data_IF_162191611222
#
_entry.id   IF_162191611222
#
_cell.length_a   1.000
_cell.length_b   1.000
_cell.length_c   1.000
_cell.angle_alpha   90.00
_cell.angle_beta   90.00
_cell.angle_gamma   90.00
#
_symmetry.space_group_name_H-M   'P 1'
#
loop_
_entity.id
_entity.type
_entity.pdbx_description
1 polymer ?
#
# COMPACT_ATOMS: atom_id res chain seq x y z
N UNK A 1 -23.80 -3.55 2.93
CA UNK A 1 -23.48 -2.19 1.50
C UNK A 1 -22.27 -1.75 2.62
N UNK A 2 -21.69 -1.64 1.82
CA UNK A 2 -20.92 -0.42 2.28
C UNK A 2 -21.17 0.86 2.63
N UNK A 3 -21.07 1.72 3.63
CA UNK A 3 -21.29 2.97 4.02
C UNK A 3 -20.01 3.80 3.51
N UNK A 4 -20.44 4.04 2.34
CA UNK A 4 -19.16 5.49 1.67
C UNK A 4 -19.02 6.58 2.15
N UNK A 5 -20.16 7.19 3.16
CA UNK A 5 -19.73 8.45 3.88
C UNK A 5 -19.53 8.11 4.86
N UNK A 6 -19.38 7.43 5.66
CA UNK A 6 -19.11 6.99 6.88
C UNK A 6 -17.67 6.75 6.82
N UNK A 7 -17.14 5.79 5.59
CA UNK A 7 -15.98 6.12 5.15
C UNK A 7 -15.21 6.65 5.01
N UNK A 8 -15.64 8.03 4.15
CA UNK A 8 -14.81 9.19 3.96
C UNK A 8 -15.23 9.83 5.09
N UNK A 9 -16.26 9.48 6.09
CA UNK A 9 -16.03 10.44 7.30
C UNK A 9 -14.74 10.10 8.33
N UNK A 10 -14.21 8.40 7.97
CA UNK A 10 -13.74 8.04 8.97
C UNK A 10 -12.20 8.38 8.62
N UNK A 11 -12.33 8.40 7.09
CA UNK A 11 -10.66 8.50 6.15
C UNK A 11 -10.25 9.93 7.11
N UNK A 12 -11.36 10.51 6.12
CA UNK A 12 -10.90 12.50 7.02
C UNK A 12 -10.75 12.53 8.35
N UNK A 13 -11.20 11.96 9.16
CA UNK A 13 -10.79 12.35 10.63
C UNK A 13 -8.97 11.63 10.49
N UNK A 14 -8.89 10.92 10.28
CA UNK A 14 -7.43 10.19 10.34
C UNK A 14 -6.38 10.87 9.39
N UNK A 15 -6.80 12.30 8.67
CA UNK A 15 -6.06 13.03 8.07
C UNK A 15 -5.52 14.08 8.89
N UNK A 16 -3.79 14.14 8.66
CA UNK A 16 -3.28 15.28 9.09
C UNK A 16 -2.05 15.99 8.69
N UNK A 17 -1.89 17.21 7.96
CA UNK A 17 -1.41 17.96 7.26
C UNK A 17 0.05 17.71 7.06
N UNK A 18 0.77 16.77 7.83
CA UNK A 18 2.00 16.24 7.92
C UNK A 18 2.44 15.21 8.00
N UNK A 19 1.87 14.43 8.84
CA UNK A 19 1.86 13.05 8.83
C UNK A 19 1.19 12.01 7.69
N UNK A 20 0.11 12.20 7.59
CA UNK A 20 -1.26 11.67 6.68
C UNK A 20 -1.92 12.36 5.76
N UNK A 21 -1.57 12.76 5.07
CA UNK A 21 -1.61 13.68 4.16
C UNK A 21 -3.09 13.69 3.35
N UNK A 22 -3.26 12.53 3.07
CA UNK A 22 -4.41 12.19 2.19
C UNK A 22 -4.60 10.73 2.22
N UNK A 23 -5.91 10.18 2.88
CA UNK A 23 -6.58 8.58 3.03
C UNK A 23 -7.15 8.59 1.62
N UNK A 24 -6.92 7.40 0.95
CA UNK A 24 -8.27 6.53 -0.34
C UNK A 24 -7.99 5.23 -0.02
N UNK A 25 -9.33 4.96 -0.49
CA UNK A 25 -10.04 3.55 -0.61
C UNK A 25 -9.92 3.06 -1.81
N UNK A 26 -8.95 2.29 -2.74
CA UNK A 26 -9.28 2.14 -4.16
C UNK A 26 -9.24 0.71 -4.47
N UNK A 27 -9.92 0.02 -5.90
CA UNK A 27 -9.66 -1.39 -6.00
C UNK A 27 -7.47 -1.22 -6.90
N UNK A 28 -7.16 -2.56 -7.10
CA UNK A 28 -5.84 -2.52 -7.41
C UNK A 28 -6.05 -2.03 -8.87
N UNK A 29 -6.93 -1.91 -9.33
CA UNK A 29 -6.78 -1.19 -10.76
C UNK A 29 -7.23 0.44 -11.01
N UNK A 30 -7.34 0.95 -9.77
CA UNK A 30 -6.90 2.04 -9.77
C UNK A 30 -8.57 3.21 -10.07
N UNK A 31 -9.39 2.34 -9.01
CA UNK A 31 -11.02 2.70 -9.06
C UNK A 31 -11.05 3.36 -7.57
N UNK A 32 -10.93 4.35 -7.43
CA UNK A 32 -11.54 5.15 -6.13
C UNK A 32 -12.62 4.93 -5.83
N UNK A 33 -13.01 4.29 -4.35
CA UNK A 33 -14.20 3.89 -3.53
C UNK A 33 -14.08 4.98 -2.91
N UNK A 34 -13.43 5.87 -1.72
CA UNK A 34 -13.46 6.66 -0.85
C UNK A 34 -12.28 6.90 -0.63
N UNK A 35 -12.61 8.63 0.03
CA UNK A 35 -11.42 9.32 0.42
C UNK A 35 -11.85 10.22 1.39
N UNK A 36 -10.11 10.48 1.98
CA UNK A 36 -10.16 11.56 2.74
C UNK A 36 -10.53 12.94 2.37
N UNK A 37 -11.24 14.14 2.92
CA UNK A 37 -12.09 14.84 2.38
C UNK A 37 -10.56 16.26 3.47
N UNK A 38 -10.57 17.76 2.72
CA UNK A 38 -10.33 17.66 1.61
C UNK A 38 -9.38 17.31 0.33
N UNK A 39 -10.19 17.15 -0.62
CA UNK A 39 -9.37 16.81 -1.69
C UNK A 39 -9.31 17.11 -3.51
N UNK A 40 -8.38 17.40 -4.32
CA UNK A 40 -8.97 17.90 -5.82
C UNK A 40 -8.98 16.10 -6.00
N UNK A 41 -9.84 16.43 -6.61
CA UNK A 41 -9.98 14.84 -6.92
C UNK A 41 -9.64 14.53 -8.51
N UNK A 42 -9.06 15.31 -9.09
CA UNK A 42 -8.42 15.50 -10.46
C UNK A 42 -7.06 14.59 -9.93
N UNK A 43 -6.32 15.23 -8.69
CA UNK A 43 -4.75 14.87 -9.09
C UNK A 43 -5.13 13.77 -8.03
N UNK A 44 -6.07 13.19 -6.83
CA UNK A 44 -6.17 12.03 -6.35
C UNK A 44 -6.30 10.84 -7.79
N UNK A 45 -6.94 11.14 -8.24
CA UNK A 45 -6.86 9.99 -9.70
C UNK A 45 -5.92 9.90 -10.32
N UNK A 46 -4.82 10.64 -10.16
CA UNK A 46 -3.40 10.65 -10.90
C UNK A 46 -2.57 10.00 -9.80
N UNK A 47 -2.91 10.27 -8.82
CA UNK A 47 -2.18 9.17 -7.60
C UNK A 47 -2.60 8.18 -7.14
N UNK A 48 -3.76 7.69 -7.41
CA UNK A 48 -4.49 6.44 -7.92
C UNK A 48 -4.11 5.18 -8.58
N UNK A 49 -4.09 5.89 -9.97
CA UNK A 49 -3.72 5.21 -11.35
C UNK A 49 -1.91 4.79 -11.10
N UNK A 50 -1.22 6.33 -10.53
CA UNK A 50 0.13 5.75 -10.28
C UNK A 50 0.30 4.63 -8.88
N UNK A 51 -0.44 4.56 -8.12
CA UNK A 51 -0.53 3.75 -7.22
C UNK A 51 -0.93 2.37 -7.37
N UNK A 52 -2.07 2.18 -8.31
CA UNK A 52 -1.72 1.38 -9.15
C UNK A 52 -1.49 0.28 -9.99
N UNK A 53 -0.63 1.08 -10.61
CA UNK A 53 0.33 0.65 -11.50
C UNK A 53 1.30 -0.10 -10.81
N UNK A 54 1.95 0.82 -9.64
CA UNK A 54 2.92 -0.03 -8.88
C UNK A 54 2.49 -0.86 -7.84
N UNK A 55 1.23 -1.09 -7.08
CA UNK A 55 0.65 -2.29 -6.86
C UNK A 55 1.00 -3.42 -7.73
N UNK A 56 0.29 -3.18 -8.95
CA UNK A 56 -0.05 -4.48 -10.19
C UNK A 56 1.32 -4.51 -10.75
N UNK A 57 2.22 -4.18 -11.02
CA UNK A 57 3.49 -4.46 -10.91
C UNK A 57 4.08 -5.60 -9.84
N UNK A 58 4.33 -5.00 -8.71
CA UNK A 58 4.23 -5.69 -7.70
C UNK A 58 3.63 -6.76 -7.28
N UNK A 59 2.41 -6.87 -7.77
CA UNK A 59 2.03 -8.32 -7.22
C UNK A 59 1.46 -9.29 -8.32
N UNK A 60 1.95 -9.21 -9.35
CA UNK A 60 2.79 -9.78 -10.61
C UNK A 60 3.78 -10.41 -11.43
N UNK A 61 4.60 -9.77 -10.05
CA UNK A 61 6.13 -10.24 -10.69
C UNK A 61 6.66 -11.14 -9.24
N UNK A 62 6.46 -12.79 -9.30
CA UNK A 62 7.02 -14.18 -8.73
C UNK A 62 7.99 -13.55 -8.52
N UNK A 63 8.98 -13.74 -7.45
CA UNK A 63 10.03 -13.57 -6.80
C UNK A 63 10.43 -14.97 -7.14
N UNK A 64 10.40 -16.08 -8.20
CA UNK A 64 10.67 -17.49 -8.44
C UNK A 64 10.75 -17.24 -9.90
N UNK A 65 11.87 -16.58 -10.59
CA UNK A 65 12.68 -16.96 -11.63
C UNK A 65 14.05 -17.52 -11.53
N UNK A 66 13.60 -19.23 -10.47
CA UNK A 66 14.36 -20.17 -10.93
C UNK A 66 13.76 -21.33 -10.61
N UNK A 67 14.23 -21.64 -12.54
CA UNK A 67 13.15 -23.57 -13.10
C UNK A 67 13.08 -24.37 -12.13
N UNK A 68 12.67 -24.18 -11.00
CA UNK A 68 12.13 -25.64 -10.59
C UNK A 68 11.03 -25.93 -10.29
N UNK A 69 10.33 -26.52 -10.84
CA UNK A 69 8.62 -26.94 -11.04
C UNK A 69 8.41 -27.64 -8.97
N UNK A 70 7.47 -26.75 -8.89
CA UNK A 70 6.97 -26.88 -6.98
C UNK A 70 5.62 -26.88 -7.35
N UNK A 71 5.16 -28.07 -8.01
CA UNK A 71 3.72 -28.58 -7.82
C UNK A 71 3.20 -28.05 -6.28
N UNK A 72 2.35 -27.24 -5.81
CA UNK A 72 2.03 -26.93 -4.33
C UNK A 72 2.36 -26.15 -3.38
N UNK A 73 2.77 -24.33 -3.80
CA UNK A 73 1.94 -23.76 -2.64
C UNK A 73 1.58 -22.43 -3.50
N UNK A 74 0.61 -22.21 -4.08
CA UNK A 74 -0.68 -21.16 -4.72
C UNK A 74 -0.53 -20.19 -3.56
N UNK A 75 0.24 -19.94 -2.22
CA UNK A 75 -0.61 -19.04 -1.38
C UNK A 75 0.28 -18.52 -0.36
N UNK A 76 1.56 -18.30 -0.41
CA UNK A 76 2.66 -18.15 0.46
C UNK A 76 2.92 -16.36 0.68
N UNK A 77 3.12 -16.08 -1.09
CA UNK A 77 3.70 -15.02 -1.27
C UNK A 77 2.73 -13.52 -1.64
N UNK A 78 1.17 -13.51 -1.00
CA UNK A 78 0.46 -12.68 -1.80
C UNK A 78 1.03 -11.20 -1.73
N UNK A 79 1.48 -10.34 -2.36
CA UNK A 79 1.49 -8.50 -2.06
C UNK A 79 0.61 -8.29 -0.78
N UNK A 80 1.02 -7.83 0.31
CA UNK A 80 0.12 -7.24 1.55
C UNK A 80 0.43 -6.24 2.23
N UNK A 81 1.38 -5.17 1.77
CA UNK A 81 1.97 -3.96 2.20
C UNK A 81 2.86 -3.54 1.04
N UNK A 82 2.83 -2.31 0.17
CA UNK A 82 3.85 -1.76 -0.38
C UNK A 82 4.19 -0.12 0.21
N UNK A 83 5.13 -0.11 0.29
CA UNK A 83 5.96 1.36 0.53
C UNK A 83 6.36 2.08 -0.27
N UNK A 84 6.27 2.99 -0.73
CA UNK A 84 6.94 3.67 -2.02
C UNK A 84 7.41 5.09 -1.02
N UNK A 85 9.08 5.29 -1.12
CA UNK A 85 9.21 6.45 -0.22
C UNK A 85 10.10 6.97 -1.52
N UNK A 86 9.37 8.54 -1.66
CA UNK A 86 10.11 9.49 -2.53
C UNK A 86 10.19 10.72 -1.96
N UNK A 87 10.94 11.64 -3.05
CA UNK A 87 11.35 12.81 -2.57
C UNK A 87 10.14 14.09 -2.07
N UNK A 88 9.03 13.70 -2.92
CA UNK A 88 8.05 14.52 -2.58
C UNK A 88 6.96 13.87 -1.64
N UNK A 89 6.65 12.82 -1.63
CA UNK A 89 6.10 11.91 -0.40
C UNK A 89 6.13 10.74 -0.19
N UNK A 90 5.87 9.86 0.91
CA UNK A 90 5.50 8.42 1.10
C UNK A 90 4.36 8.22 0.58
N UNK A 91 4.00 6.76 -0.11
CA UNK A 91 2.87 6.24 -0.18
C UNK A 91 2.54 4.84 0.35
N UNK A 92 2.01 4.32 1.09
CA UNK A 92 2.00 3.24 2.01
C UNK A 92 0.43 2.31 1.26
N UNK A 93 0.96 1.50 0.92
CA UNK A 93 -1.01 0.52 0.40
C UNK A 93 -0.45 -0.25 1.03
N UNK A 94 -2.10 -0.87 1.34
CA UNK A 94 -2.26 -2.18 2.55
C UNK A 94 -3.61 -2.95 1.75
N UNK A 95 -3.59 -3.88 1.53
CA UNK A 95 -4.26 -5.24 0.64
C UNK A 95 -5.36 -5.40 1.99
N UNK A 96 -6.41 -4.40 1.85
CA UNK A 96 -7.70 -4.97 3.02
C UNK A 96 -8.75 -6.30 2.19
N UNK A 97 -8.43 -6.31 1.29
CA UNK A 97 -9.40 -7.77 0.62
C UNK A 97 -8.90 -7.49 -0.67
N UNK A 98 -9.10 -8.69 -2.07
CA UNK A 98 -8.17 -9.14 -2.60
C UNK A 98 -8.52 -8.31 -3.81
N UNK A 99 -9.38 -7.59 -3.76
CA UNK A 99 -10.27 -6.36 -4.28
C UNK A 99 -9.82 -4.72 -3.95
N UNK A 100 -9.69 -4.91 -2.53
CA UNK A 100 -9.59 -3.43 -2.19
C UNK A 100 -8.24 -3.51 -1.42
N UNK A 101 -7.30 -1.99 -1.69
CA UNK A 101 -6.36 -1.42 -1.37
C UNK A 101 -7.47 -0.15 -0.18
N UNK A 102 -6.14 0.03 0.55
CA UNK A 102 -6.09 1.26 1.30
C UNK A 102 -4.80 1.78 1.55
N UNK A 103 -5.00 3.39 0.87
CA UNK A 103 -3.59 4.00 0.40
C UNK A 103 -3.64 4.93 1.51
N UNK A 104 -2.42 5.45 2.06
CA UNK A 104 -1.98 6.46 2.62
C UNK A 104 -0.95 7.49 2.03
N UNK A 105 -1.10 8.60 1.54
CA UNK A 105 -0.38 9.77 0.92
C UNK A 105 0.20 10.34 2.34
N UNK A 106 1.54 10.27 2.21
CA UNK A 106 2.03 10.79 4.02
C UNK A 106 2.81 11.86 3.65
N UNK A 107 3.37 12.82 4.59
CA UNK A 107 4.80 13.55 4.25
C UNK A 107 5.79 12.58 4.22
N UNK A 108 7.16 13.39 4.14
CA UNK A 108 8.21 12.88 3.62
C UNK A 108 9.05 13.33 5.12
N UNK A 109 9.26 11.85 5.42
CA UNK A 109 10.09 12.12 6.98
C UNK A 109 11.84 13.14 6.74
N UNK A 110 11.81 13.81 7.73
CA UNK A 110 13.20 14.56 7.61
C UNK A 110 14.58 14.11 7.26
N UNK A 111 14.94 14.12 6.26
CA UNK A 111 16.53 12.86 5.93
C UNK A 111 17.44 14.22 5.86
N UNK A 112 18.90 13.46 6.45
CA UNK A 112 19.97 14.52 5.91
C UNK A 112 21.08 13.81 4.94
N UNK A 113 21.19 14.36 3.73
CA UNK A 113 21.92 14.09 2.09
C UNK A 113 20.85 13.70 1.41
N UNK A 114 21.56 13.39 0.15
CA UNK A 114 20.86 12.77 -0.64
C UNK A 114 19.83 11.71 -0.47
N UNK A 115 18.52 11.80 -1.31
CA UNK A 115 18.18 10.61 -0.73
C UNK A 115 17.71 9.49 -2.14
N UNK A 116 17.28 8.18 -2.08
CA UNK A 116 17.23 7.38 -3.08
C UNK A 116 15.92 7.07 -3.15
N UNK A 117 14.84 6.80 -3.95
CA UNK A 117 13.74 6.66 -4.22
C UNK A 117 13.92 5.35 -3.48
N UNK A 118 13.14 4.64 -2.71
CA UNK A 118 12.35 3.60 -2.17
C UNK A 118 11.70 2.23 -2.24
N UNK A 119 11.37 1.36 -2.70
CA UNK A 119 10.26 0.96 -2.45
C UNK A 119 10.49 -0.31 -1.45
N UNK A 120 9.44 -1.17 -0.91
CA UNK A 120 8.99 -1.84 0.01
C UNK A 120 8.04 -3.03 -0.01
N UNK A 121 8.38 -3.62 -0.85
CA UNK A 121 6.81 -5.09 -0.74
C UNK A 121 7.44 -6.20 0.42
N UNK A 122 5.66 -6.39 0.82
CA UNK A 122 6.00 -7.26 2.09
C UNK A 122 4.53 -8.37 1.86
N UNK A 123 4.91 -9.48 2.01
CA UNK A 123 4.11 -9.91 2.25
C UNK A 123 3.07 -10.61 4.05
N UNK A 124 2.15 -11.03 3.43
CA UNK A 124 1.19 -11.24 4.80
C UNK A 124 1.88 -11.48 6.11
N UNK A 125 3.05 -12.68 5.92
CA UNK A 125 3.98 -12.79 7.14
C UNK A 125 5.07 -11.87 7.31
N UNK A 126 5.12 -10.52 6.74
CA UNK A 126 6.00 -9.29 7.44
C UNK A 126 7.25 -9.61 6.59
N UNK A 127 7.84 -10.60 5.68
CA UNK A 127 8.45 -11.07 5.22
C UNK A 127 8.97 -10.01 3.42
N UNK A 128 9.92 -9.20 3.62
CA UNK A 128 10.09 -8.26 2.83
C UNK A 128 10.45 -9.16 1.33
N UNK A 129 10.03 -8.97 0.55
CA UNK A 129 10.28 -9.47 -1.13
C UNK A 129 11.08 -8.42 -1.53
N UNK A 130 12.54 -9.42 -1.31
CA UNK A 130 13.66 -8.66 -2.13
C UNK A 130 13.02 -8.91 -3.93
N UNK A 131 13.69 -7.55 -4.43
CA UNK A 131 13.25 -6.88 -6.07
C UNK A 131 14.72 -7.48 -6.50
N UNK A 132 14.62 -8.29 -7.70
CA UNK A 132 15.67 -8.06 -8.84
C UNK A 132 16.65 -7.44 -9.40
N UNK A 133 15.74 -5.81 -9.76
CA UNK A 133 15.67 -4.53 -10.04
C UNK A 133 16.93 -3.72 -9.78
N UNK A 134 17.45 -3.80 -8.38
CA UNK A 134 18.60 -3.18 -8.05
C UNK A 134 19.92 -3.45 -8.68
N UNK A 135 19.88 -4.29 -9.64
CA UNK A 135 21.41 -4.32 -10.58
C UNK A 135 22.02 -3.45 -10.80
N UNK A 136 22.16 -2.56 -10.25
CA UNK A 136 23.08 -1.37 -10.49
C UNK A 136 23.51 -1.30 -9.19
N UNK A 137 24.45 -2.28 -8.91
CA UNK A 137 25.59 -1.79 -7.72
C UNK A 137 25.33 -1.15 -6.60
N UNK A 138 23.95 -1.54 -5.90
CA UNK A 138 24.04 -1.20 -4.53
C UNK A 138 23.33 -2.25 -3.66
N UNK A 139 23.91 -3.84 -3.64
CA UNK A 139 23.86 -4.72 -2.59
C UNK A 139 24.64 -4.48 -1.28
N UNK A 140 24.23 -3.60 -0.57
CA UNK A 140 24.93 -3.30 0.53
C UNK A 140 23.59 -3.13 1.75
N UNK A 141 23.61 -4.00 2.41
CA UNK A 141 23.08 -4.40 3.34
C UNK A 141 22.54 -3.05 3.88
N UNK A 142 21.62 -2.27 4.36
CA UNK A 142 21.14 -0.91 4.47
C UNK A 142 20.97 -1.06 6.02
N UNK A 143 22.26 -1.25 6.50
CA UNK A 143 22.75 -0.64 7.71
C UNK A 143 21.92 0.51 7.48
N UNK A 144 21.42 1.22 8.56
CA UNK A 144 20.66 2.70 8.78
C UNK A 144 21.45 3.69 8.75
N UNK A 145 22.66 3.72 8.25
CA UNK A 145 23.59 4.91 8.42
C UNK A 145 23.31 6.17 7.40
N UNK A 146 22.05 6.21 6.65
CA UNK A 146 21.29 7.08 6.05
C UNK A 146 20.40 7.74 6.63
N UNK A 147 18.95 6.85 6.93
CA UNK A 147 17.90 7.24 7.81
C UNK A 147 18.35 7.85 8.96
N UNK A 148 17.67 9.43 8.92
CA UNK A 148 17.54 9.70 10.34
C UNK A 148 16.70 8.89 10.95
N UNK A 149 17.27 8.54 12.84
CA UNK A 149 16.28 7.88 13.69
C UNK A 149 15.20 8.75 13.84
N UNK A 150 14.37 10.19 13.45
CA UNK A 150 13.41 10.69 13.27
C UNK A 150 12.97 10.08 11.81
N UNK A 151 13.12 9.93 10.79
CA UNK A 151 12.63 9.36 9.66
C UNK A 151 12.01 8.14 9.86
N UNK A 152 13.01 7.50 10.33
CA UNK A 152 12.73 5.86 10.98
C UNK A 152 11.34 5.86 11.69
N UNK A 153 11.61 6.77 12.45
CA UNK A 153 10.09 7.20 13.11
C UNK A 153 9.12 7.57 12.85
N UNK A 154 8.96 8.42 12.14
CA UNK A 154 7.70 9.16 10.88
C UNK A 154 7.47 7.76 9.88
N UNK A 155 8.31 7.32 9.70
CA UNK A 155 7.74 6.06 9.01
C UNK A 155 7.02 4.81 9.74
N UNK A 156 7.64 4.44 10.76
CA UNK A 156 6.98 3.37 11.78
C UNK A 156 5.40 4.33 12.28
N UNK A 157 5.91 5.26 12.51
CA UNK A 157 4.23 5.71 12.84
C UNK A 157 2.88 6.00 11.93
N UNK A 158 3.56 6.29 10.67
CA UNK A 158 2.67 6.10 8.86
C UNK A 158 2.44 5.08 8.97
N UNK A 159 3.06 3.82 9.04
CA UNK A 159 2.44 2.23 8.91
C UNK A 159 1.58 1.93 10.40
N UNK A 160 2.07 2.66 11.24
CA UNK A 160 1.22 1.99 12.49
C UNK A 160 -0.26 2.46 12.06
N UNK A 161 -0.31 3.45 11.83
CA UNK A 161 -1.83 4.32 11.40
C UNK A 161 -2.14 3.24 10.28
N UNK A 162 -1.47 2.91 9.14
CA UNK A 162 -1.90 2.37 8.25
C UNK A 162 -2.69 1.08 8.73
N UNK A 163 -1.98 0.25 9.27
CA UNK A 163 -2.15 -1.25 10.01
C UNK A 163 -3.45 -0.95 11.25
N UNK A 164 -3.35 0.23 11.60
CA UNK A 164 -4.41 0.52 12.72
C UNK A 164 -5.61 0.76 12.01
N UNK A 165 -5.65 1.49 11.28
CA UNK A 165 -6.77 2.08 10.38
C UNK A 165 -7.73 0.62 9.37
N UNK A 166 -6.68 0.14 8.83
CA UNK A 166 -7.06 -1.19 8.13
C UNK A 166 -7.56 -2.37 8.64
N UNK A 167 -7.33 -2.72 10.30
CA UNK A 167 -7.74 -3.28 10.84
C UNK A 167 -9.25 -3.13 11.45
N UNK A 168 -9.45 -1.67 11.65
CA UNK A 168 -10.84 -1.04 11.98
C UNK A 168 -11.59 -1.01 10.79
N UNK A 169 -11.18 -1.30 9.17
CA UNK A 169 -11.72 -1.19 8.03
C UNK A 169 -12.03 -2.67 7.93
N UNK A 170 -11.38 -3.58 8.10
CA UNK A 170 -11.58 -5.30 7.94
C UNK A 170 -12.44 -5.42 8.99
N UNK A 171 -12.52 -5.26 10.21
CA UNK A 171 -13.09 -5.43 11.03
C UNK A 171 -14.78 -4.99 10.65
N UNK A 172 -14.65 -3.96 10.16
CA UNK A 172 -16.25 -3.49 9.90
C UNK A 172 -16.91 -4.21 8.67
N UNK A 173 -16.02 -4.51 8.24
CA UNK A 173 -16.36 -4.81 6.65
C UNK A 173 -16.99 -6.41 7.08
N UNK A 174 -16.18 -7.08 7.95
CA UNK A 174 -16.70 -8.55 8.67
C UNK A 174 -18.29 -8.24 9.00
N UNK A 175 -18.27 -7.43 10.28
CA UNK A 175 -19.70 -7.22 10.66
C UNK A 175 -20.62 -7.01 9.86
N UNK A 176 -20.25 -5.81 8.61
CA UNK A 176 -21.41 -6.07 7.93
C UNK A 176 -21.36 -7.07 6.09
N UNK A 177 -21.00 -8.27 6.73
CA UNK A 177 -20.63 -9.32 5.44
C UNK A 177 -20.23 -8.91 4.05
N UNK A 178 -19.64 -7.47 4.28
CA UNK A 178 -19.03 -6.96 3.00
C UNK A 178 -17.75 -7.53 2.33
N UNK A 179 -18.04 -8.12 0.76
CA UNK A 179 -17.06 -8.74 0.30
C UNK A 179 -16.82 -8.31 -1.07
N UNK A 180 -15.84 -7.48 -1.51
CA UNK A 180 -16.25 -7.17 -2.83
C UNK A 180 -15.94 -8.17 -3.96
N UNK A 181 -16.86 -8.07 -4.83
CA UNK A 181 -17.24 -9.87 -5.64
C UNK A 181 -15.56 -9.54 -6.45
N UNK A 182 -15.03 -10.92 -6.60
CA UNK A 182 -13.80 -11.10 -7.48
C UNK A 182 -14.81 -10.85 -9.20
N UNK A 183 -13.59 -10.64 -9.82
CA UNK A 183 -13.91 -10.03 -11.40
C UNK A 183 -13.80 -11.51 -11.71
N UNK A 184 -14.63 -12.00 -11.83
CA UNK A 184 -14.72 -13.44 -12.95
C UNK A 184 -15.70 -14.63 -12.58
N UNK A 185 -17.25 -14.31 -11.69
CA UNK A 185 -18.26 -15.15 -11.83
C UNK A 185 -19.29 -14.29 -12.42
N UNK A 186 -19.48 -14.71 -13.28
CA UNK A 186 -20.15 -14.25 -14.92
C UNK A 186 -20.45 -15.54 -15.59
N UNK A 187 -21.08 -16.83 -14.94
CA UNK A 187 -21.44 -17.71 -15.54
C UNK A 187 -22.66 -17.56 -15.90
N UNK A 188 -23.03 -17.04 -16.76
CA UNK A 188 -23.87 -17.05 -17.67
C UNK A 188 -24.52 -18.39 -17.77
N UNK A 189 -25.15 -19.40 -17.23
CA UNK A 189 -25.76 -20.35 -18.00
C UNK A 189 -27.05 -20.00 -18.14
#
# INVERSE_FOLDING_TARGET
MLNVKALTALLSHNRDDRLCKQWYVMTPNGTLLAHSQPANISDLRKHAAVAAMTWQEHEHQDPHFDGEIREDNETTNSLHILTTEADASTTIMRKLQNQVLLVLEGGVPPRRGAFEKRITAESADGTQQAWPHDNDGSSIMSNSTGTSAIAANVLKLQRNKVEALAAAIISDFQKVGFEMPVEGSTTVF
#
